data_IF_737057600581
#
_entry.id   IF_737057600581
#
_cell.length_a   1.000
_cell.length_b   1.000
_cell.length_c   1.000
_cell.angle_alpha   90.00
_cell.angle_beta   90.00
_cell.angle_gamma   90.00
#
_symmetry.space_group_name_H-M   'P 1'
#
loop_
_entity.id
_entity.type
_entity.pdbx_description
1 polymer ?
#
# COMPACT_ATOMS: atom_id res chain seq x y z
N UNK A 1 -7.52 7.51 4.83
CA UNK A 1 -6.88 6.50 5.50
C UNK A 1 -7.14 5.07 5.63
N UNK A 2 -6.52 4.16 6.15
CA UNK A 2 -7.67 2.84 5.91
C UNK A 2 -6.83 1.93 7.44
N UNK A 3 -8.15 1.45 7.87
CA UNK A 3 -7.51 0.66 9.13
C UNK A 3 -8.66 -0.89 8.80
N UNK A 4 -9.33 -0.86 7.95
CA UNK A 4 -10.16 -2.05 7.85
C UNK A 4 -11.29 -2.01 8.69
N UNK A 5 -11.38 -1.65 9.49
CA UNK A 5 -12.41 -1.54 10.79
C UNK A 5 -13.95 -1.58 10.44
N UNK A 6 -14.26 -0.68 9.30
CA UNK A 6 -15.31 -0.27 8.72
C UNK A 6 -15.46 -1.04 7.63
N UNK A 7 -15.09 -2.47 7.90
CA UNK A 7 -15.36 -3.43 6.44
C UNK A 7 -15.61 -2.50 4.83
N UNK A 8 -15.13 -1.29 4.78
CA UNK A 8 -14.75 -0.86 3.61
C UNK A 8 -13.36 -0.78 2.99
N UNK A 9 -12.93 -0.63 2.11
CA UNK A 9 -11.58 -0.14 1.41
C UNK A 9 -11.32 1.00 0.17
N UNK A 10 -10.57 1.90 0.73
CA UNK A 10 -10.31 3.46 0.56
C UNK A 10 -9.14 2.95 -0.58
N UNK A 11 -8.68 2.05 -1.05
CA UNK A 11 -7.66 1.63 -2.49
C UNK A 11 -8.43 0.90 -3.62
N UNK A 12 -8.67 1.29 -4.69
CA UNK A 12 -8.71 0.75 -5.90
C UNK A 12 -7.56 0.13 -6.90
N UNK A 13 -7.82 -0.78 -7.53
CA UNK A 13 -6.75 -1.12 -8.67
C UNK A 13 -6.21 0.62 -9.37
N UNK A 14 -4.83 0.39 -9.51
CA UNK A 14 -3.96 1.34 -10.07
C UNK A 14 -3.09 0.19 -11.22
N UNK A 15 -2.25 1.13 -11.86
CA UNK A 15 -1.31 0.47 -12.90
C UNK A 15 -1.88 -0.07 -14.23
N UNK A 16 -1.31 0.27 -15.08
CA UNK A 16 -1.99 -0.52 -16.52
C UNK A 16 -1.25 -2.31 -16.44
N UNK A 17 -0.48 -2.40 -15.84
CA UNK A 17 -0.15 -4.43 -16.20
C UNK A 17 -0.17 -5.49 -14.98
N UNK A 18 -1.60 -4.84 -14.24
CA UNK A 18 -1.98 -5.70 -12.86
C UNK A 18 -2.96 -6.77 -13.35
N UNK A 19 -2.47 -8.00 -13.08
CA UNK A 19 -3.04 -9.35 -13.00
C UNK A 19 -4.18 -9.49 -11.78
N UNK A 20 -4.00 -8.69 -10.67
CA UNK A 20 -4.49 -8.89 -9.67
C UNK A 20 -5.04 -7.55 -9.16
N UNK A 21 -6.63 -7.65 -9.20
CA UNK A 21 -7.59 -6.07 -9.20
C UNK A 21 -7.76 -5.60 -7.91
N UNK A 22 -7.87 -6.72 -7.08
CA UNK A 22 -8.73 -6.53 -5.94
C UNK A 22 -7.87 -6.73 -4.51
N UNK A 23 -7.40 -5.63 -3.59
CA UNK A 23 -7.49 -6.14 -2.08
C UNK A 23 -8.60 -6.62 -1.65
N UNK A 24 -8.95 -7.84 -0.66
CA UNK A 24 -10.03 -7.52 0.28
C UNK A 24 -9.76 -7.79 1.76
N UNK A 25 -10.84 -7.96 2.07
CA UNK A 25 -10.69 -7.71 3.93
C UNK A 25 -10.77 -9.23 4.34
N UNK A 26 -10.21 -9.37 5.44
CA UNK A 26 -10.07 -10.74 6.19
C UNK A 26 -10.04 -10.15 7.88
N UNK A 27 -11.12 -11.64 8.35
CA UNK A 27 -11.15 -11.36 9.75
C UNK A 27 -10.92 -12.57 10.11
N UNK A 28 -9.59 -13.08 9.38
CA UNK A 28 -9.18 -14.42 9.95
C UNK A 28 -8.35 -13.79 11.72
N UNK A 29 -8.74 -14.71 12.66
CA UNK A 29 -7.72 -14.47 13.38
C UNK A 29 -5.87 -14.34 13.47
N UNK A 30 -5.54 -15.28 12.63
CA UNK A 30 -3.91 -15.40 12.18
C UNK A 30 -3.77 -14.53 11.18
N UNK A 31 -4.21 -13.90 10.43
CA UNK A 31 -4.49 -12.96 9.49
C UNK A 31 -4.85 -11.55 9.48
N UNK A 32 -5.42 -11.28 11.04
CA UNK A 32 -5.10 -9.87 11.03
C UNK A 32 -4.28 -9.65 12.45
N UNK A 33 -3.90 -7.92 12.08
CA UNK A 33 -3.18 -7.43 12.77
C UNK A 33 -3.24 -6.98 14.54
N UNK A 34 -2.66 -7.36 15.29
CA UNK A 34 -3.04 -7.41 16.54
C UNK A 34 -4.47 -7.75 16.65
N UNK A 35 -5.05 -9.24 16.27
CA UNK A 35 -6.11 -9.21 16.19
C UNK A 35 -6.60 -9.46 17.98
N UNK A 36 -8.13 -9.06 18.34
CA UNK A 36 -8.37 -8.95 19.86
C UNK A 36 -10.02 -9.54 19.79
N UNK A 37 -10.57 -9.44 18.79
CA UNK A 37 -11.96 -9.78 18.27
C UNK A 37 -12.89 -9.22 18.47
N UNK A 38 -12.36 -7.52 19.37
CA UNK A 38 -13.28 -6.19 19.78
C UNK A 38 -12.62 -5.50 19.14
N UNK A 39 -11.83 -4.40 19.15
CA UNK A 39 -11.24 -3.86 18.65
C UNK A 39 -10.62 -3.81 17.10
N UNK A 40 -9.63 -4.89 16.82
CA UNK A 40 -8.99 -5.21 16.07
C UNK A 40 -9.72 -6.58 15.24
N UNK A 41 -10.50 -6.49 14.45
CA UNK A 41 -10.99 -7.88 13.92
C UNK A 41 -10.66 -8.07 12.34
N UNK A 42 -10.30 -6.66 11.56
CA UNK A 42 -10.10 -7.18 10.07
C UNK A 42 -8.90 -6.10 9.84
N UNK A 43 -8.32 -6.72 8.49
CA UNK A 43 -7.05 -6.31 8.17
C UNK A 43 -7.13 -6.38 6.58
N UNK A 44 -6.61 -5.71 5.73
CA UNK A 44 -6.62 -5.79 4.19
C UNK A 44 -5.45 -7.45 3.57
N UNK A 45 -6.27 -8.28 2.96
CA UNK A 45 -5.08 -9.06 2.11
C UNK A 45 -5.34 -9.34 0.52
N UNK A 46 -4.42 -8.98 -0.25
CA UNK A 46 -3.87 -9.68 -1.18
C UNK A 46 -3.77 -10.93 -1.18
N UNK A 47 -4.29 -12.06 -2.15
CA UNK A 47 -3.87 -13.30 -2.37
C UNK A 47 -3.51 -13.21 -4.12
N UNK A 48 -2.06 -13.07 -4.55
CA UNK A 48 -1.34 -13.75 -5.91
C UNK A 48 -1.69 -15.28 -6.40
N UNK A 49 -1.90 -15.37 -7.79
CA UNK A 49 -2.10 -16.65 -8.03
C UNK A 49 -0.28 -17.17 -8.10
N UNK A 50 0.31 -18.27 -8.51
CA UNK A 50 1.39 -19.22 -9.13
C UNK A 50 1.55 -18.04 -10.57
N UNK A 51 2.64 -18.49 -10.86
CA UNK A 51 3.33 -17.93 -12.02
C UNK A 51 3.19 -16.54 -12.38
N UNK A 52 3.38 -15.51 -13.50
CA UNK A 52 3.41 -14.28 -13.09
C UNK A 52 2.68 -13.51 -13.25
N UNK A 53 2.88 -13.02 -11.82
CA UNK A 53 1.21 -11.65 -11.40
C UNK A 53 2.00 -10.56 -10.95
N UNK A 54 0.99 -9.67 -10.91
CA UNK A 54 1.44 -7.93 -11.06
C UNK A 54 0.36 -7.75 -9.91
N UNK A 55 0.56 -7.10 -9.02
CA UNK A 55 -0.72 -6.53 -7.77
C UNK A 55 0.03 -5.25 -8.12
N UNK A 56 -1.09 -4.11 -8.07
CA UNK A 56 -1.22 -2.80 -7.93
C UNK A 56 -2.31 -2.47 -7.58
N UNK A 57 -2.47 -1.28 -5.80
CA UNK A 57 -3.41 -0.82 -5.48
C UNK A 57 -3.22 0.93 -5.57
N UNK A 58 -3.83 1.63 -5.30
CA UNK A 58 -3.58 2.87 -4.94
C UNK A 58 -5.03 3.60 -4.04
N UNK A 59 -4.88 4.58 -3.02
CA UNK A 59 -5.87 5.00 -2.54
C UNK A 59 -6.58 5.92 -3.52
N UNK A 60 -7.94 5.63 -3.31
CA UNK A 60 -8.99 6.44 -4.13
C UNK A 60 -9.07 7.74 -3.69
N UNK A 61 -8.44 8.32 -3.10
CA UNK A 61 -8.24 9.39 -2.34
C UNK A 61 -7.31 10.16 -2.70
N UNK A 62 -7.56 11.41 -3.33
CA UNK A 62 -6.64 12.50 -3.56
C UNK A 62 -6.12 13.26 -2.16
N UNK A 63 -4.57 13.21 -2.08
CA UNK A 63 -3.68 14.23 -1.08
C UNK A 63 -3.08 15.44 -1.35
N UNK A 64 -3.95 16.68 -0.94
CA UNK A 64 -2.53 17.42 -0.95
C UNK A 64 -1.82 17.63 0.08
N UNK A 65 -0.54 17.01 -0.11
CA UNK A 65 0.31 16.99 0.89
C UNK A 65 1.15 18.34 1.24
N UNK A 66 1.83 18.76 2.17
CA UNK A 66 2.55 20.08 2.81
C UNK A 66 3.95 19.96 2.10
N UNK A 67 3.88 20.84 1.03
CA UNK A 67 4.89 21.50 0.79
C UNK A 67 6.50 22.20 1.63
N UNK A 68 7.57 22.59 1.11
CA UNK A 68 8.19 23.55 1.30
C UNK A 68 8.99 22.32 2.14
N UNK A 69 9.44 21.10 2.08
CA UNK A 69 10.35 20.62 2.75
C UNK A 69 9.80 20.10 4.13
N UNK A 70 8.15 19.88 4.45
CA UNK A 70 7.94 19.48 5.45
C UNK A 70 7.69 17.94 5.88
N UNK A 71 7.77 17.51 6.93
CA UNK A 71 8.38 15.94 7.16
C UNK A 71 7.25 15.26 6.52
N UNK A 72 6.62 13.98 5.94
CA UNK A 72 5.58 13.10 5.21
C UNK A 72 6.16 12.01 5.49
N UNK A 73 5.54 11.13 5.71
CA UNK A 73 5.46 10.01 6.42
C UNK A 73 4.54 8.94 6.20
N UNK A 74 4.11 7.97 5.11
CA UNK A 74 3.28 6.89 4.74
C UNK A 74 4.08 6.03 6.05
N UNK A 75 2.99 5.71 7.03
CA UNK A 75 2.52 4.68 8.26
C UNK A 75 2.18 3.42 7.85
N UNK A 76 2.57 2.11 7.83
CA UNK A 76 1.73 1.31 7.45
C UNK A 76 2.49 -0.21 8.13
N UNK A 77 0.83 -0.94 8.69
CA UNK A 77 1.54 -2.56 9.44
C UNK A 77 1.57 -3.62 8.23
N UNK A 78 2.35 -4.45 8.17
CA UNK A 78 2.11 -5.36 7.07
C UNK A 78 2.89 -6.65 7.18
N UNK A 79 2.23 -7.41 6.58
CA UNK A 79 3.25 -8.51 6.47
C UNK A 79 3.07 -9.73 5.07
N UNK A 80 4.17 -9.93 4.75
CA UNK A 80 3.89 -10.24 3.42
C UNK A 80 4.95 -11.94 3.12
N UNK A 81 4.45 -12.79 2.08
CA UNK A 81 5.68 -13.26 1.68
C UNK A 81 6.00 -13.60 0.08
N UNK A 82 5.82 -12.12 -0.53
CA UNK A 82 6.47 -11.52 -1.34
C UNK A 82 6.78 -10.68 -1.25
N UNK A 83 7.72 -9.54 -2.39
CA UNK A 83 8.30 -8.16 -1.97
C UNK A 83 6.55 -7.33 -1.94
N UNK A 84 7.13 -6.36 -1.30
CA UNK A 84 6.48 -5.35 -1.66
C UNK A 84 6.69 -3.46 -1.91
N UNK A 85 5.99 -2.60 -2.48
CA UNK A 85 6.43 -1.66 -2.98
C UNK A 85 5.86 -0.92 -2.73
N UNK A 86 6.09 0.34 -2.01
CA UNK A 86 5.46 1.34 -1.07
C UNK A 86 5.80 2.42 -2.20
N UNK A 87 4.81 3.00 -2.74
CA UNK A 87 5.02 4.82 -3.59
C UNK A 87 3.88 6.10 -3.59
N UNK A 88 4.10 7.03 -4.59
CA UNK A 88 2.93 7.70 -4.56
C UNK A 88 3.02 7.62 -6.33
N UNK A 89 1.75 8.06 -6.70
CA UNK A 89 1.23 8.77 -7.62
C UNK A 89 1.07 10.42 -7.55
N UNK A 90 1.98 10.85 -8.32
CA UNK A 90 1.86 12.31 -7.99
C UNK A 90 0.53 12.63 -10.10
N UNK A 91 -0.35 13.21 -9.35
CA UNK A 91 -1.81 13.61 -10.00
C UNK A 91 -2.13 14.77 -10.54
N UNK A 92 -1.68 14.99 -12.21
CA UNK A 92 -1.94 15.97 -12.60
C UNK A 92 -2.48 15.27 -13.90
N UNK A 93 -3.81 16.29 -14.36
CA UNK A 93 -4.52 15.52 -15.82
C UNK A 93 -4.66 13.83 -16.34
N UNK A 94 -3.60 14.11 -17.72
CA UNK A 94 -3.53 12.67 -18.15
C UNK A 94 -2.07 11.33 -18.06
N UNK A 95 -1.13 12.12 -17.10
CA UNK A 95 -0.23 10.98 -17.30
C UNK A 95 0.02 10.56 -15.47
N UNK A 96 -0.34 9.56 -15.40
CA UNK A 96 0.01 8.93 -13.82
C UNK A 96 1.23 8.09 -14.17
N UNK A 97 2.23 8.46 -13.53
CA UNK A 97 3.80 7.39 -13.73
C UNK A 97 3.36 7.22 -12.31
N UNK A 98 3.82 5.95 -11.99
CA UNK A 98 4.56 5.56 -10.23
C UNK A 98 5.13 6.21 -9.77
N UNK A 99 5.48 6.37 -8.92
CA UNK A 99 6.93 7.04 -8.36
C UNK A 99 7.26 5.84 -7.03
N UNK A 100 7.56 4.89 -7.37
CA UNK A 100 7.91 3.67 -6.54
C UNK A 100 9.54 4.12 -5.25
N UNK A 101 9.39 4.59 -4.08
CA UNK A 101 9.59 5.37 -2.99
C UNK A 101 10.71 4.09 -2.27
N UNK A 102 10.10 2.78 -1.57
CA UNK A 102 11.21 2.01 -1.09
C UNK A 102 9.89 0.13 -1.35
N UNK A 103 11.46 -0.72 -1.57
CA UNK A 103 11.18 -2.05 -2.28
C UNK A 103 11.27 -2.42 -0.34
N UNK A 104 10.10 -3.32 -0.11
CA UNK A 104 10.41 -4.12 1.43
C UNK A 104 10.39 -5.50 1.02
N UNK A 105 11.11 -6.26 1.57
CA UNK A 105 11.55 -7.95 1.69
C UNK A 105 10.39 -8.47 2.52
N UNK A 106 10.14 -9.64 1.46
CA UNK A 106 9.23 -10.77 2.51
C UNK A 106 9.34 -10.24 4.22
N UNK A 107 8.25 -10.66 4.94
CA UNK A 107 8.02 -10.47 6.28
C UNK A 107 9.06 -12.08 7.26
N UNK A 108 8.80 -13.08 6.42
CA UNK A 108 8.84 -14.24 7.20
C UNK A 108 7.67 -14.26 8.05
N UNK A 109 6.34 -14.62 7.59
CA UNK A 109 5.14 -14.70 8.26
C UNK A 109 4.99 -13.64 9.90
N UNK A 110 6.36 -12.95 10.26
CA UNK A 110 5.66 -11.83 11.10
C UNK A 110 5.44 -10.36 10.55
N UNK A 111 4.17 -9.87 11.44
CA UNK A 111 3.90 -8.58 11.00
C UNK A 111 5.04 -7.58 11.11
N UNK A 112 4.92 -6.31 10.81
CA UNK A 112 6.05 -5.29 10.49
C UNK A 112 5.57 -4.40 10.73
N UNK A 113 6.27 -2.99 11.13
CA UNK A 113 5.77 -1.50 10.72
C UNK A 113 6.52 -0.95 10.13
N UNK A 114 6.33 0.01 9.17
CA UNK A 114 7.00 0.36 7.73
C UNK A 114 6.82 1.80 8.39
N UNK A 115 7.83 2.74 7.83
CA UNK A 115 7.58 4.16 7.93
C UNK A 115 8.78 4.51 6.47
N UNK A 116 7.70 5.38 5.62
CA UNK A 116 8.37 5.70 4.60
C UNK A 116 7.93 7.26 4.07
N UNK A 117 9.30 7.80 4.47
CA UNK A 117 9.52 9.31 4.12
C UNK A 117 9.63 9.60 2.83
N UNK A 118 7.94 10.70 2.85
CA UNK A 118 7.94 10.92 1.47
C UNK A 118 8.27 12.18 1.06
N UNK A 119 9.47 12.81 1.68
CA UNK A 119 9.44 14.37 1.83
C UNK A 119 9.97 14.72 0.26
N UNK A 120 10.83 13.95 -0.39
CA UNK A 120 12.20 14.31 -1.09
C UNK A 120 10.79 14.22 -1.88
N UNK A 121 10.23 12.81 -2.90
CA UNK A 121 9.79 12.88 -3.85
C UNK A 121 8.43 13.98 -3.93
N UNK A 122 7.50 13.86 -2.83
CA UNK A 122 6.44 15.01 -2.24
C UNK A 122 6.77 16.56 -3.12
N UNK A 123 8.06 16.69 -2.90
CA UNK A 123 9.13 18.25 -2.74
C UNK A 123 9.57 18.40 -4.15
N UNK A 124 9.39 17.13 -4.96
CA UNK A 124 10.09 17.54 -6.47
C UNK A 124 9.32 18.12 -7.07
N UNK A 125 10.46 19.55 -7.65
CA UNK A 125 9.76 20.32 -8.44
C UNK A 125 8.67 20.61 -9.63
N UNK A 126 9.36 19.26 -10.55
CA UNK A 126 8.55 18.24 -11.22
C UNK A 126 6.46 18.62 -10.98
N UNK A 127 6.31 18.16 -9.52
CA UNK A 127 5.41 17.67 -9.10
C UNK A 127 4.48 19.24 -8.04
N UNK A 128 5.20 20.19 -8.60
CA UNK A 128 4.83 21.53 -8.24
C UNK A 128 3.11 21.63 -8.58
N UNK A 129 1.82 21.72 -6.95
CA UNK A 129 0.42 21.56 -7.69
C UNK A 129 0.06 20.32 -8.14
N UNK A 130 0.40 19.46 -7.83
CA UNK A 130 -0.42 17.80 -8.19
C UNK A 130 -0.37 17.19 -6.67
N UNK A 131 -1.72 16.54 -7.06
CA UNK A 131 -2.05 15.92 -5.64
C UNK A 131 -1.65 14.38 -5.41
N UNK A 132 -1.69 13.78 -4.27
CA UNK A 132 -0.77 12.59 -4.73
C UNK A 132 -1.72 11.27 -4.39
N UNK A 133 -1.66 10.02 -4.71
CA UNK A 133 -2.41 9.01 -4.04
C UNK A 133 -0.95 7.99 -3.76
N UNK A 134 -1.37 7.41 -2.33
CA UNK A 134 -0.64 6.35 -2.33
C UNK A 134 -0.55 5.06 -2.90
N UNK A 135 0.15 4.58 -3.53
CA UNK A 135 0.50 2.79 -4.00
C UNK A 135 1.03 1.68 -3.26
N UNK A 136 0.49 0.31 -3.08
CA UNK A 136 1.52 -0.86 -3.18
C UNK A 136 1.26 -1.64 -3.87
N UNK A 137 2.43 -2.11 -4.38
CA UNK A 137 2.62 -2.89 -5.67
C UNK A 137 3.46 -4.16 -5.08
N UNK A 138 3.51 -5.46 -5.71
CA UNK A 138 4.26 -6.37 -5.81
C UNK A 138 3.82 -7.09 -7.38
N UNK A 139 5.32 -8.15 -7.29
CA UNK A 139 5.54 -8.73 -8.78
C UNK A 139 5.91 -9.69 -7.74
N UNK A 140 5.35 -11.03 -8.77
CA UNK A 140 5.90 -12.56 -8.20
C UNK A 140 5.69 -13.41 -9.47
N UNK A 141 6.34 -14.13 -9.08
CA UNK A 141 6.86 -15.40 -10.32
C UNK A 141 7.27 -16.55 -9.39
N UNK A 142 6.15 -17.52 -9.02
CA UNK A 142 6.02 -18.42 -8.00
C UNK A 142 5.38 -19.61 -8.48
N UNK A 143 5.91 -20.67 -8.44
CA UNK A 143 5.07 -21.92 -9.45
C UNK A 143 4.53 -22.93 -8.50
N UNK A 144 4.97 -22.76 -7.28
CA UNK A 144 4.25 -24.00 -6.19
C UNK A 144 3.00 -22.76 -4.74
N UNK A 145 3.59 -21.96 -4.39
CA UNK A 145 2.96 -21.25 -3.82
C UNK A 145 2.47 -19.60 -3.94
N UNK A 146 0.89 -19.85 -3.77
CA UNK A 146 0.45 -18.41 -3.92
C UNK A 146 0.46 -17.42 -2.79
N UNK A 147 1.51 -16.12 -3.23
CA UNK A 147 1.54 -14.95 -2.35
C UNK A 147 0.65 -14.21 -2.06
N UNK A 148 0.99 -14.27 -0.60
CA UNK A 148 0.03 -13.26 0.56
C UNK A 148 0.67 -12.19 0.77
N UNK A 149 0.14 -10.92 0.63
CA UNK A 149 0.29 -9.56 1.34
C UNK A 149 -0.84 -9.34 2.45
N UNK A 150 -0.66 -8.66 3.56
CA UNK A 150 -1.81 -8.22 4.31
C UNK A 150 -1.41 -7.33 4.91
N UNK A 151 -1.59 -5.92 4.98
CA UNK A 151 -1.83 -4.72 5.61
C UNK A 151 -2.78 -4.21 6.55
N UNK A 152 -2.22 -3.32 7.34
CA UNK A 152 -3.40 -2.87 8.57
C UNK A 152 -2.60 -1.38 8.75
N UNK A 153 -3.44 -0.55 9.36
CA UNK A 153 -3.28 0.74 9.96
C UNK A 153 -2.26 1.61 9.14
N UNK A 154 -2.63 2.12 7.31
CA UNK A 154 -2.60 2.77 6.53
C UNK A 154 -2.52 4.21 7.05
N UNK A 155 -1.78 4.87 7.06
CA UNK A 155 -1.66 6.09 7.68
C UNK A 155 -0.49 6.80 6.87
N UNK A 156 -0.87 8.49 6.67
CA UNK A 156 -0.27 9.18 6.41
C UNK A 156 0.06 10.31 7.56
N UNK A 157 1.24 10.56 7.42
CA UNK A 157 1.39 11.72 8.76
C UNK A 157 2.21 12.84 8.26
N UNK A 158 1.77 13.91 8.65
CA UNK A 158 2.35 15.11 8.73
C UNK A 158 2.40 16.49 9.44
N UNK A 159 3.02 17.43 9.17
CA UNK A 159 2.98 18.33 10.62
C UNK A 159 3.06 19.96 10.05
#
# INVERSE_FOLDING_TARGET
>A
MEDFEDQTISMEKSGSATTIDSMKITGISSQVFDYDGAANKYSGIVTMDTGFQIFENSTIQLFDLPRRGTEIYLEFNYKASAEVIAGIYPITGTIVTGVPIVNFFPTNGVWKKAYVSLKEDVNNPEYLGFDFRVFFSSRTNTDNVKPQLFFDNIKLVHF
#
